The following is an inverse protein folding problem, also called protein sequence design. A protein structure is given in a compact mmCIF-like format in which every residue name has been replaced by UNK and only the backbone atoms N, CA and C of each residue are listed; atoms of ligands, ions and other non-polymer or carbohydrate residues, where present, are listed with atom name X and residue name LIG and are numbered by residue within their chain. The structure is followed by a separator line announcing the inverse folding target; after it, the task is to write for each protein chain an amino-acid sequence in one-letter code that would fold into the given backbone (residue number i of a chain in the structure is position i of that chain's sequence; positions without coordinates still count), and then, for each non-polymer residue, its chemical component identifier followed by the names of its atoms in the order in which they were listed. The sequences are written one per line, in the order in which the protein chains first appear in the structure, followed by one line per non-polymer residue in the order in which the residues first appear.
data_IF_438570478334
#
_entry.id   IF_438570478334
#
_cell.length_a   1.000
_cell.length_b   1.000
_cell.length_c   1.000
_cell.angle_alpha   90.00
_cell.angle_beta   90.00
_cell.angle_gamma   90.00
#
_symmetry.space_group_name_H-M   'P 1'
#
loop_
_entity.id
_entity.type
_entity.pdbx_description
1 polymer ?
#
# COMPACT_ATOMS: atom_id res chain seq x y z
N UNK A 1 -15.86 42.60 -8.48
CA UNK A 1 -14.61 42.89 -8.84
C UNK A 1 -13.51 41.43 -8.26
N UNK A 2 -14.65 40.57 -7.15
CA UNK A 2 -13.93 39.48 -6.27
C UNK A 2 -14.08 38.04 -7.27
N UNK A 3 -15.50 37.83 -7.64
CA UNK A 3 -15.66 36.83 -8.60
C UNK A 3 -14.55 36.39 -9.69
N UNK A 4 -13.43 37.20 -10.10
CA UNK A 4 -13.06 37.59 -11.13
C UNK A 4 -11.40 36.93 -10.80
N UNK A 5 -11.10 37.24 -9.57
CA UNK A 5 -9.81 36.97 -8.88
C UNK A 5 -9.71 35.20 -8.27
N UNK A 6 -11.20 35.38 -7.95
CA UNK A 6 -11.40 33.80 -7.48
C UNK A 6 -11.04 32.55 -8.23
N UNK A 7 -12.02 33.07 -9.61
CA UNK A 7 -11.61 32.28 -11.09
C UNK A 7 -10.44 32.40 -11.81
N UNK A 8 -9.09 33.42 -11.35
CA UNK A 8 -7.65 33.39 -11.70
C UNK A 8 -7.11 32.37 -11.27
N UNK A 9 -7.29 32.50 -10.04
CA UNK A 9 -6.56 31.49 -8.71
C UNK A 9 -7.08 30.23 -8.81
N UNK A 10 -8.38 29.79 -9.36
CA UNK A 10 -8.72 28.72 -9.70
C UNK A 10 -7.63 27.96 -11.12
N UNK A 11 -8.15 28.62 -11.86
CA UNK A 11 -7.23 28.14 -13.27
C UNK A 11 -5.27 28.61 -12.70
N UNK A 12 -4.83 28.93 -11.94
CA UNK A 12 -3.62 28.90 -11.61
C UNK A 12 -3.28 27.67 -11.02
N UNK A 13 -4.10 27.51 -10.24
CA UNK A 13 -3.86 26.20 -9.51
C UNK A 13 -4.07 24.90 -10.05
N UNK A 14 -4.95 25.03 -10.98
CA UNK A 14 -5.02 23.80 -11.89
C UNK A 14 -4.16 23.65 -12.61
N UNK A 15 -3.27 24.54 -12.92
CA UNK A 15 -2.23 24.61 -14.41
C UNK A 15 -1.03 24.56 -13.35
N UNK A 16 -0.66 25.00 -12.27
CA UNK A 16 0.48 24.04 -11.70
C UNK A 16 0.32 22.64 -11.37
N UNK A 17 -1.05 22.28 -10.79
CA UNK A 17 -1.10 20.33 -10.53
C UNK A 17 -0.48 19.63 -12.22
N UNK A 18 -1.41 20.52 -12.90
CA UNK A 18 -1.40 20.03 -14.60
C UNK A 18 0.25 19.93 -15.05
N UNK A 19 0.94 21.23 -14.89
CA UNK A 19 2.55 21.45 -14.92
C UNK A 19 3.35 20.47 -14.10
N UNK A 20 2.57 20.33 -13.08
CA UNK A 20 3.84 18.86 -12.07
C UNK A 20 3.70 17.61 -12.86
N UNK A 21 2.56 17.27 -13.19
CA UNK A 21 2.37 15.99 -13.76
C UNK A 21 3.73 15.57 -14.90
N UNK A 22 2.76 16.82 -16.01
CA UNK A 22 3.76 16.78 -16.90
C UNK A 22 5.30 16.28 -16.41
N UNK A 23 5.89 17.37 -15.79
CA UNK A 23 6.96 17.44 -15.47
C UNK A 23 7.66 16.20 -15.05
N UNK A 24 7.26 15.80 -13.99
CA UNK A 24 6.94 14.09 -13.69
C UNK A 24 7.11 13.02 -14.88
N UNK A 25 6.25 13.51 -15.48
CA UNK A 25 5.95 11.97 -16.56
C UNK A 25 7.21 12.64 -17.91
N UNK A 26 7.34 13.88 -17.80
CA UNK A 26 8.62 14.18 -18.94
C UNK A 26 10.08 13.52 -18.50
N UNK A 27 10.34 13.54 -16.89
CA UNK A 27 11.43 12.69 -16.37
C UNK A 27 11.55 11.40 -16.74
N UNK A 28 10.12 10.23 -16.55
CA UNK A 28 10.14 9.11 -16.76
C UNK A 28 10.59 8.86 -18.29
N UNK A 29 9.75 10.03 -19.03
CA UNK A 29 9.84 9.48 -20.21
C UNK A 29 11.85 9.74 -21.00
N UNK A 30 12.06 10.85 -20.49
CA UNK A 30 13.71 10.68 -20.21
C UNK A 30 14.81 9.60 -19.67
N UNK A 31 14.19 9.39 -19.12
CA UNK A 31 14.71 7.93 -17.88
C UNK A 31 14.48 6.72 -18.81
N UNK A 32 13.84 6.43 -19.91
CA UNK A 32 13.28 5.46 -20.11
C UNK A 32 13.75 5.24 -21.57
N UNK A 33 13.99 6.73 -22.27
CA UNK A 33 14.94 7.01 -23.42
C UNK A 33 16.30 6.54 -22.94
N UNK A 34 16.99 7.19 -22.10
CA UNK A 34 18.42 6.96 -21.90
C UNK A 34 18.94 5.83 -21.62
N UNK A 35 18.26 5.11 -21.06
CA UNK A 35 18.27 3.52 -20.38
C UNK A 35 17.73 2.57 -21.32
N UNK A 36 17.17 2.81 -22.58
CA UNK A 36 16.56 2.13 -23.54
C UNK A 36 15.62 0.80 -22.71
N UNK A 37 14.83 1.44 -22.61
CA UNK A 37 13.82 0.55 -21.65
C UNK A 37 12.53 -0.25 -22.67
N UNK A 38 12.61 -1.30 -22.60
CA UNK A 38 11.76 -2.18 -23.36
C UNK A 38 10.51 -1.72 -23.69
N UNK A 39 9.53 -1.63 -24.33
CA UNK A 39 8.38 -1.29 -24.55
C UNK A 39 7.19 -1.63 -23.82
N UNK A 40 7.28 -2.70 -23.17
CA UNK A 40 6.45 -3.17 -22.26
C UNK A 40 6.68 -3.02 -20.72
N UNK A 41 7.80 -2.72 -20.26
CA UNK A 41 8.23 -2.28 -19.11
C UNK A 41 8.08 -0.72 -19.06
N UNK A 42 7.93 0.30 -20.36
CA UNK A 42 7.51 1.69 -20.24
C UNK A 42 6.36 1.97 -20.21
N UNK A 43 5.53 0.65 -20.65
CA UNK A 43 3.83 1.15 -20.82
C UNK A 43 3.65 0.81 -19.33
N UNK A 44 3.95 -0.38 -18.39
CA UNK A 44 3.96 -0.48 -16.92
C UNK A 44 4.59 0.67 -16.18
N UNK A 45 5.27 1.24 -16.64
CA UNK A 45 5.93 2.49 -16.09
C UNK A 45 4.75 3.88 -15.61
N UNK A 46 4.50 3.61 -17.12
CA UNK A 46 3.68 5.08 -17.52
C UNK A 46 1.97 4.54 -16.97
N UNK A 47 1.49 3.19 -16.51
CA UNK A 47 0.45 3.01 -15.82
C UNK A 47 0.66 3.22 -14.57
N UNK A 48 1.50 3.20 -13.96
CA UNK A 48 2.06 3.24 -12.55
C UNK A 48 1.92 4.43 -12.40
N UNK A 49 2.50 5.56 -13.31
CA UNK A 49 2.91 7.00 -12.99
C UNK A 49 1.47 7.62 -12.84
N UNK A 50 0.74 7.03 -14.32
CA UNK A 50 -0.72 7.66 -14.21
C UNK A 50 -1.62 7.59 -13.06
N UNK A 51 -1.76 6.56 -12.81
CA UNK A 51 -2.27 5.61 -11.80
C UNK A 51 -1.82 6.49 -10.27
N UNK A 52 -0.59 6.29 -9.98
CA UNK A 52 -0.15 7.16 -8.77
C UNK A 52 -0.81 8.78 -8.79
N UNK A 53 -0.50 9.32 -9.81
CA UNK A 53 -1.32 10.64 -9.90
C UNK A 53 -2.77 10.79 -9.92
N UNK A 54 -3.79 9.89 -10.65
CA UNK A 54 -4.63 9.88 -10.74
C UNK A 54 -5.42 9.99 -8.78
N UNK A 55 -4.89 8.92 -7.99
CA UNK A 55 -5.08 9.28 -6.87
C UNK A 55 -4.42 10.27 -6.08
N UNK A 56 -3.47 10.48 -5.63
CA UNK A 56 -3.19 11.60 -5.06
C UNK A 56 -2.50 12.63 -5.48
N UNK A 57 -2.83 13.18 -6.60
CA UNK A 57 -3.00 14.62 -7.19
C UNK A 57 -1.38 14.93 -7.27
N UNK A 58 -0.44 14.59 -7.36
CA UNK A 58 1.10 14.32 -6.49
C UNK A 58 1.13 15.13 -5.54
N UNK A 59 0.43 14.88 -4.57
CA UNK A 59 0.41 15.33 -2.93
C UNK A 59 1.41 13.52 -2.41
N UNK A 60 2.52 14.15 -2.04
CA UNK A 60 3.23 12.96 -1.42
C UNK A 60 2.50 12.65 0.05
N UNK A 61 2.01 12.14 -0.06
CA UNK A 61 0.72 11.63 1.43
C UNK A 61 1.92 11.66 2.48
N UNK A 62 3.11 10.73 2.09
CA UNK A 62 3.73 10.23 3.58
C UNK A 62 4.93 11.60 3.58
N UNK A 63 5.24 12.28 2.89
CA UNK A 63 6.08 13.60 2.85
C UNK A 63 5.25 14.75 4.13
N UNK A 64 3.82 14.42 3.58
CA UNK A 64 3.06 15.54 4.74
C UNK A 64 2.88 15.18 5.85
N UNK A 65 2.65 13.96 6.11
CA UNK A 65 2.68 13.30 7.27
C UNK A 65 3.82 13.19 8.14
N UNK A 66 4.74 12.82 7.73
CA UNK A 66 6.31 13.47 8.57
C UNK A 66 6.96 14.98 8.77
N UNK A 67 6.26 15.60 8.34
CA UNK A 67 5.74 17.23 8.18
C UNK A 67 5.50 17.43 9.81
N UNK A 68 4.60 16.66 9.77
CA UNK A 68 3.40 16.84 11.21
C UNK A 68 4.44 16.25 12.61
N UNK A 69 3.43 16.71 13.57
CA UNK A 69 4.09 16.04 14.56
C UNK A 69 3.55 15.00 15.04
N UNK A 70 4.14 14.06 15.87
CA UNK A 70 3.71 12.48 15.94
C UNK A 70 2.66 12.08 16.34
N UNK A 71 1.74 13.03 17.00
CA UNK A 71 0.29 13.17 17.81
C UNK A 71 -0.68 12.98 16.70
N UNK A 72 -0.54 14.32 15.65
CA UNK A 72 -1.04 14.65 14.46
C UNK A 72 -0.98 13.79 13.73
N UNK A 73 -0.21 13.37 13.11
CA UNK A 73 0.02 12.17 12.47
C UNK A 73 -0.88 10.83 12.81
N UNK A 74 -0.84 10.63 14.04
CA UNK A 74 -1.62 9.24 14.10
C UNK A 74 -2.64 9.85 14.54
N UNK A 75 -3.32 10.90 14.78
CA UNK A 75 -4.60 10.79 14.54
C UNK A 75 -5.46 10.69 13.29
N UNK A 76 -4.28 11.27 12.61
CA UNK A 76 -4.88 11.25 10.78
C UNK A 76 -4.83 9.83 9.95
N UNK A 77 -3.80 9.37 10.96
CA UNK A 77 -3.92 8.02 10.61
C UNK A 77 -4.74 6.83 10.80
N UNK A 78 -5.21 7.36 12.28
CA UNK A 78 -5.85 6.36 13.11
C UNK A 78 -7.44 7.19 11.95
N UNK A 79 -7.96 8.26 11.28
CA UNK A 79 -8.92 8.27 11.33
C UNK A 79 -8.83 8.04 9.51
N UNK A 80 -8.14 7.97 8.83
CA UNK A 80 -7.59 7.28 7.76
C UNK A 80 -8.14 5.57 7.57
N UNK A 81 -7.92 4.83 8.65
CA UNK A 81 -7.53 3.89 8.76
C UNK A 81 -8.37 3.03 9.60
N UNK A 82 -9.44 3.74 10.74
CA UNK A 82 -9.50 2.77 11.42
C UNK A 82 -10.56 2.29 11.15
N UNK A 83 -11.52 2.33 10.02
CA UNK A 83 -12.73 1.54 9.88
C UNK A 83 -12.29 0.07 8.69
N UNK A 84 -11.18 0.27 8.53
CA UNK A 84 -10.58 -0.91 7.56
C UNK A 84 -9.58 -1.54 8.54
N UNK A 85 -8.70 -1.22 9.64
CA UNK A 85 -8.17 -2.10 10.87
C UNK A 85 -9.33 -2.71 11.38
N UNK A 86 -10.61 -2.15 11.84
CA UNK A 86 -11.29 -2.90 12.60
C UNK A 86 -12.28 -4.16 12.15
N UNK A 87 -12.44 -3.99 10.85
CA UNK A 87 -12.85 -5.01 10.72
C UNK A 87 -12.07 -6.29 9.77
N UNK A 88 -11.17 -5.77 10.23
CA UNK A 88 -9.84 -7.14 9.86
C UNK A 88 -9.59 -7.93 10.82
N UNK A 89 -9.95 -9.38 10.48
CA UNK A 89 -9.90 -10.17 11.59
C UNK A 89 -8.58 -10.67 12.31
N UNK A 90 -7.82 -10.14 11.45
CA UNK A 90 -6.57 -10.59 12.47
C UNK A 90 -6.25 -9.77 13.73
N UNK A 91 -6.72 -7.99 13.61
CA UNK A 91 -6.59 -7.43 14.45
C UNK A 91 -8.58 -7.57 15.29
N UNK A 92 -9.31 -8.45 15.19
CA UNK A 92 -10.26 -8.65 15.94
C UNK A 92 -9.73 -8.90 17.32
N UNK A 93 -10.70 -7.99 18.35
CA UNK A 93 -10.25 -8.06 19.77
C UNK A 93 -8.65 -7.70 20.50
N UNK A 94 -8.16 -6.88 19.45
CA UNK A 94 -6.63 -6.32 20.04
C UNK A 94 -7.29 -4.52 20.35
N UNK A 95 -6.13 -4.45 21.43
CA UNK A 95 -6.17 -3.38 22.68
C UNK A 95 -6.09 -2.07 21.57
N UNK A 96 -7.06 -1.41 21.46
CA UNK A 96 -6.75 0.14 20.68
C UNK A 96 -5.48 0.92 20.52
N UNK A 97 -4.37 0.29 21.49
CA UNK A 97 -3.06 1.29 21.92
C UNK A 97 -2.31 0.02 21.11
N UNK A 98 -2.74 -1.09 20.61
CA UNK A 98 -1.63 -2.08 19.96
C UNK A 98 -2.50 -1.39 18.61
N UNK A 99 -3.38 -1.69 17.93
CA UNK A 99 -4.14 -1.06 16.91
C UNK A 99 -3.58 0.23 16.45
N UNK A 100 -3.27 1.08 17.00
CA UNK A 100 -2.90 2.72 16.75
C UNK A 100 -1.05 2.30 16.65
N UNK A 101 -0.40 1.61 17.38
CA UNK A 101 0.57 1.68 17.23
C UNK A 101 1.78 1.17 16.03
N UNK A 102 0.15 -0.03 15.37
CA UNK A 102 0.35 -0.69 14.04
C UNK A 102 0.22 0.17 12.78
N UNK A 103 -0.87 1.10 12.86
CA UNK A 103 -1.39 2.16 11.48
C UNK A 103 -0.57 3.03 11.88
N UNK A 104 0.27 3.67 12.92
CA UNK A 104 1.50 4.44 12.46
C UNK A 104 2.58 4.29 11.77
N UNK A 105 2.69 2.63 10.80
CA UNK A 105 4.04 1.79 10.79
C UNK A 105 3.39 1.52 9.14
N UNK A 106 1.99 1.91 8.62
CA UNK A 106 1.17 1.96 7.69
C UNK A 106 2.17 2.60 6.83
N UNK A 107 2.57 1.74 5.35
CA UNK A 107 2.82 3.04 4.32
C UNK A 107 1.67 2.31 3.19
N UNK A 108 1.42 3.34 1.97
CA UNK A 108 0.43 3.38 1.14
C UNK A 108 1.51 2.72 -0.20
N UNK A 109 0.84 1.65 -0.69
CA UNK A 109 1.65 0.89 -1.98
C UNK A 109 0.78 0.74 -2.71
N UNK A 110 1.14 1.17 -4.27
CA UNK A 110 -0.13 1.68 -5.51
C UNK A 110 0.72 0.65 -6.74
N UNK A 111 -0.15 -0.26 -7.24
CA UNK A 111 0.31 -1.71 -7.91
C UNK A 111 -0.91 -1.86 -9.30
N UNK A 112 -0.31 -1.20 -10.50
CA UNK A 112 -1.56 -1.63 -11.67
C UNK A 112 -1.72 -2.59 -11.51
N UNK A 113 -2.40 -3.03 -12.32
CA UNK A 113 -3.30 -4.15 -12.94
C UNK A 113 -2.18 -5.49 -13.54
N UNK A 114 -2.39 -6.69 -13.44
CA UNK A 114 -1.86 -8.19 -13.82
C UNK A 114 -0.13 -7.84 -13.57
N UNK A 115 0.17 -7.30 -12.10
CA UNK A 115 1.50 -7.29 -11.47
C UNK A 115 1.88 -8.15 -10.14
N UNK A 116 2.84 -9.02 -10.15
CA UNK A 116 2.87 -9.66 -9.29
C UNK A 116 3.31 -8.63 -7.76
N UNK A 117 2.59 -9.01 -6.53
CA UNK A 117 3.17 -7.93 -5.64
C UNK A 117 4.42 -8.91 -4.76
N UNK A 118 4.31 -10.16 -4.84
CA UNK A 118 5.27 -11.36 -4.55
C UNK A 118 5.41 -12.47 -5.26
N UNK A 119 6.13 -13.55 -5.29
CA UNK A 119 5.72 -14.56 -5.91
C UNK A 119 6.16 -15.79 -4.81
N UNK A 120 5.81 -16.84 -4.87
CA UNK A 120 5.54 -17.91 -4.05
C UNK A 120 7.32 -18.10 -3.34
N UNK A 121 7.65 -18.64 -2.24
CA UNK A 121 8.83 -19.08 -2.17
C UNK A 121 9.88 -17.61 -1.85
N UNK A 122 9.71 -16.50 -2.44
CA UNK A 122 10.44 -15.07 -1.90
C UNK A 122 10.42 -15.07 -0.34
N UNK A 123 11.26 -14.69 0.54
CA UNK A 123 11.24 -14.03 1.80
C UNK A 123 10.30 -13.21 2.26
N UNK A 124 9.14 -13.48 3.10
CA UNK A 124 8.53 -12.47 3.63
C UNK A 124 9.01 -11.61 4.17
N UNK A 125 8.78 -10.02 3.75
CA UNK A 125 9.35 -9.03 4.00
C UNK A 125 7.83 -7.93 4.48
N UNK A 126 6.74 -8.23 4.12
CA UNK A 126 6.06 -7.43 4.54
C UNK A 126 4.14 -8.01 4.57
N UNK A 127 3.52 -7.53 5.09
CA UNK A 127 2.07 -7.82 5.07
C UNK A 127 1.12 -6.92 4.06
N UNK A 128 0.33 -6.76 3.57
CA UNK A 128 -0.68 -6.03 2.86
C UNK A 128 -2.24 -6.40 3.51
N UNK A 129 -3.21 -5.03 3.55
CA UNK A 129 -4.09 -4.79 3.62
C UNK A 129 -4.45 -4.04 2.44
N UNK A 130 -5.62 -4.43 1.87
CA UNK A 130 -6.37 -4.60 0.42
C UNK A 130 -7.08 -3.03 0.97
N UNK A 131 -6.49 -1.90 0.09
CA UNK A 131 -7.77 -0.73 0.92
C UNK A 131 -8.84 -0.89 -0.42
N UNK A 132 -8.45 -1.08 -1.39
CA UNK A 132 -9.25 -0.87 -2.90
C UNK A 132 -8.17 -1.58 -3.91
N UNK A 133 -9.28 -2.63 -4.72
CA UNK A 133 -8.87 -3.45 -5.40
C UNK A 133 -8.76 -4.81 -5.30
N UNK A 134 -8.29 -5.99 -6.11
CA UNK A 134 -8.10 -7.18 -6.17
C UNK A 134 -7.00 -8.05 -6.66
N UNK A 135 -6.88 -9.14 -5.98
CA UNK A 135 -5.69 -9.88 -5.94
C UNK A 135 -5.98 -11.15 -6.59
N UNK A 136 -5.39 -12.19 -7.48
CA UNK A 136 -5.47 -13.54 -7.60
C UNK A 136 -4.26 -13.88 -6.24
N UNK A 137 -4.78 -15.07 -6.05
CA UNK A 137 -3.52 -15.87 -4.91
C UNK A 137 -3.35 -17.35 -5.82
N UNK A 138 -1.90 -17.55 -6.22
CA UNK A 138 -1.59 -18.50 -7.41
C UNK A 138 -0.75 -19.21 -6.37
N UNK A 139 -1.32 -20.42 -6.29
CA UNK A 139 0.23 -21.42 -5.31
C UNK A 139 1.71 -21.76 -6.49
N UNK A 140 2.38 -22.64 -5.91
CA UNK A 140 3.98 -22.22 -6.64
C UNK A 140 3.27 -23.41 -7.64
N UNK A 141 2.68 -23.82 -8.16
CA UNK A 141 2.32 -25.03 -9.08
C UNK A 141 1.30 -23.63 -10.25
N UNK A 142 1.62 -22.63 -10.06
CA UNK A 142 0.67 -21.85 -10.94
C UNK A 142 -1.34 -22.22 -10.79
N UNK A 143 -1.66 -22.70 -9.69
CA UNK A 143 -2.75 -22.94 -9.81
C UNK A 143 -3.66 -21.96 -8.83
N UNK A 144 -4.47 -20.95 -9.82
CA UNK A 144 -5.51 -20.26 -8.88
C UNK A 144 -6.41 -21.03 -7.81
N UNK A 145 -6.45 -20.43 -6.54
CA UNK A 145 -6.51 -21.08 -5.19
C UNK A 145 -7.96 -20.29 -4.74
N UNK A 146 -7.67 -18.65 -5.35
CA UNK A 146 -8.62 -17.61 -4.73
C UNK A 146 -8.64 -16.23 -4.96
N UNK A 147 -9.21 -15.68 -4.79
CA UNK A 147 -9.50 -13.90 -5.00
C UNK A 147 -9.83 -13.00 -3.55
N UNK A 148 -9.04 -12.25 -3.38
CA UNK A 148 -9.23 -11.33 -2.32
C UNK A 148 -9.55 -10.07 -3.23
N UNK A 149 -9.73 -9.21 -2.22
CA UNK A 149 -11.22 -7.55 -2.55
C UNK A 149 -10.57 -6.83 -1.22
N UNK A 150 -11.33 -5.66 -1.48
CA UNK A 150 -11.38 -4.93 -0.28
C UNK A 150 -11.65 -5.10 1.23
N UNK A 151 -10.75 -5.25 1.96
CA UNK A 151 -11.12 -5.26 3.20
C UNK A 151 -10.22 -6.39 3.49
N UNK A 152 -9.39 -7.46 2.54
CA UNK A 152 -8.80 -8.31 2.58
C UNK A 152 -7.26 -8.29 3.28
N UNK A 153 -6.48 -9.38 3.69
CA UNK A 153 -5.28 -8.82 4.19
C UNK A 153 -4.36 -10.28 3.63
N UNK A 154 -3.09 -10.32 3.41
CA UNK A 154 -2.63 -11.09 2.74
C UNK A 154 -0.87 -11.29 2.97
N UNK A 155 -0.05 -12.15 2.90
CA UNK A 155 1.23 -12.36 3.29
C UNK A 155 1.81 -12.08 4.72
N UNK A 156 0.60 -11.99 5.60
CA UNK A 156 0.82 -12.08 7.37
C UNK A 156 1.49 -13.56 7.88
N UNK A 157 1.27 -14.65 7.09
CA UNK A 157 1.80 -16.22 7.36
C UNK A 157 3.24 -16.26 7.44
N UNK A 158 4.09 -15.31 6.23
CA UNK A 158 5.46 -15.30 6.14
C UNK A 158 6.26 -14.83 7.02
N UNK A 159 5.26 -13.39 7.54
CA UNK A 159 6.33 -12.50 8.23
C UNK A 159 5.75 -12.86 10.12
N UNK A 160 4.88 -13.97 10.05
CA UNK A 160 4.31 -14.19 11.71
C UNK A 160 4.84 -14.88 11.86
N UNK A 161 4.93 -16.65 10.89
CA UNK A 161 5.29 -17.72 11.53
C UNK A 161 7.13 -17.93 10.80
N UNK A 162 7.27 -16.57 9.88
CA UNK A 162 8.89 -17.13 9.83
C UNK A 162 9.35 -17.63 8.85
N UNK A 163 8.51 -18.08 7.47
CA UNK A 163 9.03 -18.86 6.69
C UNK A 163 8.77 -18.60 4.99
N UNK A 164 8.61 -18.50 3.83
CA UNK A 164 8.70 -17.87 2.76
C UNK A 164 6.98 -18.03 2.77
N UNK A 165 7.29 -16.72 1.46
CA UNK A 165 5.72 -16.91 0.70
C UNK A 165 5.19 -18.41 0.21
N UNK A 166 4.49 -18.60 1.11
CA UNK A 166 3.48 -19.88 0.35
C UNK A 166 2.21 -20.06 -0.93
N UNK A 167 2.65 -18.59 -1.43
CA UNK A 167 2.25 -18.42 -2.61
C UNK A 167 1.80 -17.42 -2.94
N UNK A 168 1.76 -17.35 -4.71
CA UNK A 168 2.30 -16.17 -5.40
C UNK A 168 0.96 -15.17 -5.11
N UNK A 169 1.50 -13.94 -5.24
CA UNK A 169 -0.15 -12.69 -5.05
C UNK A 169 -0.23 -11.84 -6.41
N UNK A 170 -0.57 -11.86 -7.26
CA UNK A 170 -1.19 -10.63 -8.55
C UNK A 170 -2.13 -10.15 -8.77
N UNK A 171 -1.98 -8.86 -8.77
CA UNK A 171 -3.09 -7.95 -8.97
C UNK A 171 -3.94 -8.16 -10.10
N UNK A 172 -5.04 -8.02 -9.70
CA UNK A 172 -6.26 -8.53 -11.35
C UNK A 172 -6.59 -6.96 -11.57
N UNK A 173 -6.69 -6.20 -10.79
CA UNK A 173 -6.95 -4.63 -11.27
C UNK A 173 -6.21 -3.77 -10.85
N UNK A 174 -6.10 -2.48 -10.63
CA UNK A 174 -5.21 -1.57 -9.80
C UNK A 174 -5.75 -1.33 -8.52
N UNK A 175 -4.31 -1.65 -7.80
CA UNK A 175 -4.92 -1.94 -6.15
C UNK A 175 -4.25 -0.93 -5.38
N UNK A 176 -5.00 -0.43 -4.29
CA UNK A 176 -4.29 0.34 -3.23
C UNK A 176 -3.67 -0.44 -2.05
N UNK A 177 -2.73 -0.64 -1.54
CA UNK A 177 -2.69 -1.49 -0.83
C UNK A 177 -2.09 -0.52 0.48
N UNK A 178 -2.29 -1.09 2.15
CA UNK A 178 -1.61 -0.50 2.99
C UNK A 178 -0.41 -1.74 3.38
N UNK A 179 0.90 -1.19 3.16
CA UNK A 179 1.94 -1.75 3.73
C UNK A 179 2.60 -2.16 5.06
N UNK A 180 2.77 -3.51 5.22
CA UNK A 180 3.55 -3.14 6.77
C UNK A 180 4.91 -3.83 6.81
N UNK A 181 5.71 -3.61 7.01
CA UNK A 181 7.28 -4.21 6.84
C UNK A 181 6.95 -5.16 8.11
N UNK A 182 8.25 -6.25 7.88
CA UNK A 182 8.24 -7.25 8.74
C UNK A 182 8.87 -6.50 10.46
N UNK A 183 10.00 -5.06 9.83
CA UNK A 183 10.99 -4.90 10.85
C UNK A 183 10.04 -4.07 11.89
N UNK A 184 9.12 -3.14 11.21
CA UNK A 184 7.93 -2.56 12.02
C UNK A 184 7.30 -3.31 12.78
N UNK A 185 6.58 -4.13 12.32
CA UNK A 185 5.71 -5.12 12.88
C UNK A 185 6.55 -6.05 14.17
N UNK A 186 7.34 -6.39 14.00
CA UNK A 186 8.38 -7.26 14.63
C UNK A 186 8.75 -6.08 15.94
N UNK A 187 9.14 -4.86 15.77
CA UNK A 187 9.01 -3.76 16.34
C UNK A 187 7.60 -3.41 17.32
N UNK A 188 6.72 -3.76 16.80
CA UNK A 188 5.57 -3.15 17.92
C UNK A 188 5.05 -4.29 18.33
N UNK A 189 5.37 -5.69 18.02
CA UNK A 189 4.98 -7.01 18.53
C UNK A 189 6.45 -6.98 19.97
N UNK A 190 7.12 -6.51 20.02
CA UNK A 190 7.92 -6.55 21.40
C UNK A 190 7.43 -5.99 22.15
N UNK A 191 6.18 -5.20 22.45
CA UNK A 191 5.48 -4.35 23.04
C UNK A 191 4.21 -4.85 23.47
N UNK A 192 4.26 -6.08 22.52
CA UNK A 192 3.11 -6.63 22.94
C UNK A 192 2.83 -8.17 22.66
N UNK A 193 3.59 -9.30 23.54
CA UNK A 193 3.90 -10.19 23.43
C UNK A 193 2.57 -11.48 23.42
N UNK A 194 1.48 -10.91 24.20
CA UNK A 194 0.50 -11.87 23.83
C UNK A 194 -0.43 -11.41 22.34
N UNK A 195 0.17 -10.39 21.98
CA UNK A 195 -1.06 -10.01 20.31
C UNK A 195 0.32 -11.10 19.64
N UNK A 196 1.37 -11.05 19.30
CA UNK A 196 2.14 -12.17 19.04
C UNK A 196 1.55 -13.53 18.41
N UNK A 197 1.76 -14.17 20.63
CA UNK A 197 1.25 -15.07 20.03
C UNK A 197 -0.29 -15.78 19.51
N UNK A 198 -1.16 -14.59 19.48
CA UNK A 198 -2.38 -14.59 19.18
C UNK A 198 -2.26 -14.69 17.92
N UNK A 199 -1.82 -13.77 17.11
CA UNK A 199 -1.50 -13.30 15.68
C UNK A 199 -0.66 -14.52 14.97
N UNK A 200 0.62 -15.51 15.54
CA UNK A 200 0.73 -16.43 15.22
C UNK A 200 0.09 -17.77 15.00
N UNK A 201 -1.04 -17.75 15.97
CA UNK A 201 -1.95 -18.98 15.93
C UNK A 201 -3.12 -18.57 14.74
N UNK A 202 -3.36 -17.59 14.78
CA UNK A 202 -4.24 -17.03 13.88
C UNK A 202 -3.82 -17.14 12.03
N UNK A 203 -2.35 -17.09 11.90
CA UNK A 203 -1.83 -17.22 10.90
C UNK A 203 -1.37 -19.08 10.60
N UNK A 204 -1.10 -19.35 11.52
CA UNK A 204 -0.93 -21.12 11.21
C UNK A 204 -2.29 -21.62 10.80
N UNK A 205 -3.80 -20.89 11.53
CA UNK A 205 -5.01 -21.74 10.42
C UNK A 205 -5.32 -21.33 9.21
N UNK A 206 -4.46 -20.66 8.74
CA UNK A 206 -4.50 -19.88 7.44
C UNK A 206 -3.66 -20.49 6.42
N UNK A 207 -2.47 -21.58 7.09
CA UNK A 207 -1.38 -22.62 6.25
C UNK A 207 -2.10 -23.70 5.65
#
# INVERSE_FOLDING_TARGET
ACIFGQVTTLVDSLDQIQGRYQHQLQRFIEFASIYKLPASLRSRMYAHVHYRWQLTRGFQVESVLDSLPSGIRRDIQMSLLSSIVADLSIFASTPSNFVAAVVERFRTELIVGNEYVFTADEPGQCLYIIHTGRVDVITPEGVHVGRLGDGSYFGEIAILVGVRRTSSVRTACRCHFYKLSKDDFDEVLEGYPEMRERMVTKAMTRL
#
